data_IF_001149966535
#
_entry.id   IF_001149966535
#
_cell.length_a   1.000
_cell.length_b   1.000
_cell.length_c   1.000
_cell.angle_alpha   90.00
_cell.angle_beta   90.00
_cell.angle_gamma   90.00
#
_symmetry.space_group_name_H-M   'P 1'
#
loop_
_entity.id
_entity.type
_entity.pdbx_description
1 polymer ?
#
# COMPACT_ATOMS: atom_id res chain seq x y z
N UNK A 1 -2.05 17.70 -5.94
CA UNK A 1 -2.32 18.16 -6.80
C UNK A 1 -1.35 19.28 -7.48
N UNK A 2 -1.30 20.22 -6.11
CA UNK A 2 -0.05 21.00 -6.12
C UNK A 2 0.86 20.66 -6.51
N UNK A 3 1.65 19.42 -5.42
CA UNK A 3 3.02 19.28 -5.43
C UNK A 3 3.43 18.21 -6.96
N UNK A 4 2.25 18.18 -7.91
CA UNK A 4 2.99 18.05 -9.17
C UNK A 4 2.32 19.00 -10.39
N UNK A 5 2.01 20.19 -10.39
CA UNK A 5 2.08 20.83 -10.81
C UNK A 5 3.16 21.95 -10.45
N UNK A 6 3.67 21.85 -9.46
CA UNK A 6 4.87 22.44 -9.29
C UNK A 6 6.38 21.74 -9.90
N UNK A 7 6.15 20.44 -9.67
CA UNK A 7 7.06 19.16 -10.24
C UNK A 7 7.47 19.69 -11.84
N UNK A 8 6.10 19.57 -12.30
CA UNK A 8 6.06 19.08 -13.57
C UNK A 8 6.01 20.70 -14.31
N UNK A 9 5.72 21.32 -14.17
CA UNK A 9 5.15 22.98 -14.32
C UNK A 9 6.05 24.11 -13.65
N UNK A 10 6.70 23.95 -12.83
CA UNK A 10 7.20 24.85 -12.37
C UNK A 10 6.20 25.74 -11.18
N UNK A 11 6.85 27.23 -11.82
CA UNK A 11 5.73 28.21 -11.44
C UNK A 11 5.33 28.72 -12.94
N UNK A 12 4.95 27.54 -13.76
CA UNK A 12 4.01 28.56 -14.72
C UNK A 12 2.77 28.03 -14.55
N UNK A 13 1.75 28.85 -14.47
CA UNK A 13 0.34 29.01 -14.41
C UNK A 13 -0.12 27.67 -15.33
N UNK A 14 -0.67 26.56 -14.27
CA UNK A 14 -1.51 25.45 -14.68
C UNK A 14 -3.08 25.71 -14.27
N UNK A 15 -4.23 25.13 -14.88
CA UNK A 15 -5.21 24.67 -14.81
C UNK A 15 -5.48 22.93 -14.39
N UNK A 16 -5.83 22.34 -13.24
CA UNK A 16 -6.26 20.99 -12.38
C UNK A 16 -7.84 21.04 -12.71
N UNK A 17 -8.04 19.77 -13.01
CA UNK A 17 -8.89 19.11 -13.04
C UNK A 17 -9.10 18.19 -11.95
N UNK A 18 -9.62 17.64 -11.30
CA UNK A 18 -9.86 16.85 -10.78
C UNK A 18 -11.25 16.06 -10.72
N UNK A 19 -11.03 14.41 -11.40
CA UNK A 19 -12.46 14.06 -11.40
C UNK A 19 -13.21 13.59 -10.00
N UNK A 20 -14.86 13.72 -9.94
CA UNK A 20 -15.28 13.16 -8.86
C UNK A 20 -14.88 11.40 -8.86
N UNK A 21 -14.59 10.89 -7.32
CA UNK A 21 -14.63 9.30 -7.32
C UNK A 21 -15.57 9.04 -7.45
N UNK A 22 -15.28 8.03 -8.84
CA UNK A 22 -16.24 6.93 -9.30
C UNK A 22 -17.01 5.78 -8.28
N UNK A 23 -15.88 5.43 -7.46
CA UNK A 23 -16.05 4.25 -6.63
C UNK A 23 -16.49 4.76 -5.44
N UNK A 24 -17.95 4.70 -5.05
CA UNK A 24 -18.84 5.06 -4.25
C UNK A 24 -18.16 4.73 -2.07
N UNK A 25 -18.57 5.49 -1.50
CA UNK A 25 -17.75 5.91 -0.32
C UNK A 25 -18.30 4.80 0.48
N UNK A 26 -19.78 4.02 0.40
CA UNK A 26 -20.20 3.03 0.77
C UNK A 26 -19.21 1.54 0.63
N UNK A 27 -19.10 1.38 -0.60
CA UNK A 27 -17.87 0.49 -0.91
C UNK A 27 -16.76 -0.03 -0.18
N UNK A 28 -16.01 1.24 0.16
CA UNK A 28 -14.63 0.84 0.64
C UNK A 28 -14.86 1.87 2.65
N UNK A 29 -13.87 0.94 2.76
CA UNK A 29 -13.16 1.64 4.16
C UNK A 29 -11.32 1.58 4.17
N UNK A 30 -11.28 2.77 4.31
CA UNK A 30 -9.91 3.22 4.62
C UNK A 30 -9.02 2.73 6.12
N UNK A 31 -8.24 2.04 6.35
CA UNK A 31 -7.66 2.23 7.71
C UNK A 31 -6.80 2.46 7.60
N UNK A 32 -6.05 3.39 8.94
CA UNK A 32 -4.34 3.44 8.75
C UNK A 32 -3.96 3.18 10.34
N UNK A 33 -2.67 2.57 10.65
CA UNK A 33 -2.19 1.77 11.75
C UNK A 33 -1.77 3.05 12.02
N UNK A 34 -2.00 3.24 13.53
CA UNK A 34 -0.92 4.63 14.04
C UNK A 34 -0.16 3.77 15.09
N UNK A 35 0.01 2.69 15.52
CA UNK A 35 0.55 2.12 16.66
C UNK A 35 2.27 1.22 16.01
N UNK A 36 1.85 1.11 14.33
CA UNK A 36 3.23 0.36 13.76
C UNK A 36 3.82 1.71 13.13
N UNK A 37 4.98 1.30 12.34
CA UNK A 37 6.22 1.74 11.34
C UNK A 37 7.24 0.66 11.09
N UNK A 38 7.60 1.01 9.74
CA UNK A 38 8.77 0.33 9.10
C UNK A 38 9.52 1.36 9.32
N UNK A 39 9.89 2.59 9.88
CA UNK A 39 10.79 3.51 9.77
C UNK A 39 12.22 2.44 10.10
N UNK A 40 13.59 2.95 9.88
CA UNK A 40 14.50 2.50 9.99
C UNK A 40 15.27 1.90 11.36
N UNK A 41 14.42 2.51 12.05
CA UNK A 41 14.71 2.94 14.01
C UNK A 41 14.27 1.96 14.14
N UNK A 42 12.92 1.60 13.87
CA UNK A 42 11.96 0.85 14.26
C UNK A 42 11.94 -0.49 13.39
N UNK A 43 12.65 -1.21 12.85
CA UNK A 43 13.01 -2.54 12.03
C UNK A 43 13.29 -3.56 12.71
N UNK A 44 14.04 -2.86 14.06
CA UNK A 44 14.42 -4.28 14.84
C UNK A 44 13.79 -3.81 16.26
N UNK A 45 12.75 -3.51 16.21
CA UNK A 45 12.08 -2.92 17.64
C UNK A 45 10.93 -4.48 17.62
N UNK A 46 11.40 -5.47 18.43
CA UNK A 46 10.30 -6.70 18.36
C UNK A 46 8.98 -6.40 18.81
N UNK A 47 8.41 -5.41 19.44
CA UNK A 47 6.84 -5.00 20.00
C UNK A 47 6.59 -4.24 18.82
N UNK A 48 7.27 -3.39 18.25
CA UNK A 48 6.72 -3.61 16.67
C UNK A 48 6.29 -4.35 15.83
N UNK A 49 7.16 -5.43 15.48
CA UNK A 49 7.25 -6.54 14.50
C UNK A 49 6.30 -7.65 14.97
N UNK A 50 5.70 -7.39 16.11
CA UNK A 50 5.08 -8.48 16.83
C UNK A 50 3.17 -7.76 16.35
N UNK A 51 2.94 -6.35 16.31
CA UNK A 51 2.36 -5.28 16.31
C UNK A 51 1.80 -5.91 14.27
N UNK A 52 3.17 -5.38 13.80
CA UNK A 52 3.00 -6.08 12.37
C UNK A 52 2.42 -7.08 11.84
N UNK A 53 2.92 -8.41 12.39
CA UNK A 53 2.42 -9.49 12.40
C UNK A 53 1.12 -9.76 12.63
N UNK A 54 0.74 -9.13 13.79
CA UNK A 54 -0.86 -8.83 14.10
C UNK A 54 -1.83 -8.50 13.10
N UNK A 55 -1.26 -7.15 12.38
CA UNK A 55 -2.16 -6.72 11.28
C UNK A 55 -2.29 -7.37 10.11
N UNK A 56 -1.31 -7.89 10.05
CA UNK A 56 -1.09 -9.00 8.84
C UNK A 56 -1.63 -10.12 9.09
N UNK A 57 -2.21 -11.12 10.03
CA UNK A 57 -2.75 -11.96 10.52
C UNK A 57 -4.06 -11.64 10.52
N UNK A 58 -4.42 -10.75 11.16
CA UNK A 58 -5.80 -9.91 11.36
C UNK A 58 -6.77 -9.50 10.00
N UNK A 59 -5.73 -9.25 9.46
CA UNK A 59 -6.22 -8.60 7.59
C UNK A 59 -6.38 -10.25 6.94
N UNK A 60 -5.24 -11.07 6.89
CA UNK A 60 -5.43 -12.33 6.06
C UNK A 60 -6.68 -12.90 6.60
N UNK A 61 -7.43 -12.89 7.58
CA UNK A 61 -8.90 -13.50 7.67
C UNK A 61 -10.23 -13.11 7.00
N UNK A 62 -9.72 -11.89 6.82
CA UNK A 62 -10.61 -11.11 5.68
C UNK A 62 -10.95 -12.08 4.56
N UNK A 63 -12.21 -12.40 3.78
CA UNK A 63 -13.02 -13.43 2.60
C UNK A 63 -11.97 -12.73 1.67
N UNK A 64 -12.30 -13.93 0.64
CA UNK A 64 -11.55 -13.39 -1.06
C UNK A 64 -9.80 -13.09 -0.82
N UNK A 65 -9.74 -13.00 -2.19
CA UNK A 65 -8.23 -12.46 -2.30
C UNK A 65 -8.18 -11.37 -1.68
N UNK A 66 -6.98 -11.90 -1.47
CA UNK A 66 -5.91 -10.45 -0.62
C UNK A 66 -4.56 -10.29 -1.43
N UNK A 67 -4.04 -8.94 -0.85
CA UNK A 67 -3.00 -8.36 -1.35
C UNK A 67 -2.31 -7.88 -0.20
N UNK A 68 -1.16 -8.61 0.18
CA UNK A 68 0.40 -7.01 1.15
C UNK A 68 0.91 -6.88 0.06
N UNK A 69 1.69 -5.38 0.58
CA UNK A 69 2.42 -5.22 -0.49
C UNK A 69 3.89 -4.32 0.55
N UNK A 70 5.07 -4.62 0.50
CA UNK A 70 5.52 -4.62 1.45
C UNK A 70 6.82 -3.21 0.33
N UNK A 71 7.47 -2.72 1.54
CA UNK A 71 8.51 -1.68 0.57
C UNK A 71 9.71 -2.32 -0.11
N UNK A 72 10.08 -3.00 0.42
CA UNK A 72 11.31 -4.40 -0.18
C UNK A 72 11.30 -5.56 0.04
N UNK A 73 11.94 -6.36 -0.93
CA UNK A 73 11.68 -7.59 -0.63
C UNK A 73 12.72 -8.27 0.66
N UNK A 74 13.56 -7.61 1.65
CA UNK A 74 13.88 -7.45 2.45
C UNK A 74 12.88 -7.65 4.03
N UNK A 75 11.84 -6.86 3.13
CA UNK A 75 10.76 -6.84 4.61
C UNK A 75 10.02 -7.33 4.30
N UNK A 76 9.48 -8.13 2.99
CA UNK A 76 8.36 -9.20 2.85
C UNK A 76 9.06 -10.17 3.46
N UNK A 77 10.63 -10.71 2.99
CA UNK A 77 11.14 -12.07 3.61
C UNK A 77 11.21 -11.93 5.17
N UNK A 78 11.23 -11.06 6.07
CA UNK A 78 10.79 -11.14 7.42
C UNK A 78 10.21 -11.25 7.80
N UNK A 79 8.73 -10.96 6.88
CA UNK A 79 7.25 -12.04 7.48
C UNK A 79 6.92 -13.35 7.34
N UNK A 80 7.21 -13.39 5.63
CA UNK A 80 7.03 -14.03 4.84
C UNK A 80 6.44 -15.57 5.13
N UNK A 81 8.19 -16.18 5.98
CA UNK A 81 7.78 -17.43 6.69
C UNK A 81 7.05 -17.40 7.63
N UNK A 82 6.79 -16.22 8.75
CA UNK A 82 5.58 -16.31 10.06
C UNK A 82 4.38 -16.68 9.14
N UNK A 83 4.09 -15.70 8.20
CA UNK A 83 2.61 -16.12 7.29
C UNK A 83 2.40 -17.44 6.69
N UNK A 84 3.56 -17.99 5.95
CA UNK A 84 2.97 -19.21 5.57
C UNK A 84 2.95 -20.16 7.17
N UNK A 85 3.36 -19.69 8.27
CA UNK A 85 3.24 -20.88 9.39
C UNK A 85 1.76 -20.78 9.70
N UNK A 86 1.47 -19.23 10.06
CA UNK A 86 0.51 -18.31 10.73
C UNK A 86 -1.49 -18.79 9.85
N UNK A 87 -1.04 -18.51 8.32
CA UNK A 87 -2.13 -18.35 7.49
C UNK A 87 -2.71 -19.39 6.90
N UNK A 88 -3.88 -20.41 7.53
CA UNK A 88 -3.81 -22.07 7.19
C UNK A 88 -5.40 -21.22 5.82
N UNK A 89 -5.62 -20.86 6.13
CA UNK A 89 -7.57 -20.52 5.44
C UNK A 89 -7.42 -20.06 4.19
N UNK A 90 -5.99 -19.61 3.27
CA UNK A 90 -5.57 -18.94 2.34
C UNK A 90 -4.80 -19.43 1.84
N UNK A 91 -4.56 -20.16 0.49
CA UNK A 91 -3.31 -20.08 -0.70
C UNK A 91 -2.22 -18.80 -0.47
N UNK A 92 -1.11 -19.14 -0.32
CA UNK A 92 -0.08 -17.52 0.11
C UNK A 92 0.97 -17.94 -1.67
N UNK A 93 0.95 -16.66 -2.16
CA UNK A 93 1.61 -16.65 -3.36
C UNK A 93 2.18 -15.58 -2.97
N UNK A 94 3.82 -15.59 -3.04
CA UNK A 94 4.89 -14.60 -2.64
C UNK A 94 5.52 -14.28 -4.30
N UNK A 95 5.84 -12.90 -4.11
CA UNK A 95 6.32 -12.46 -5.40
C UNK A 95 7.91 -12.80 -5.86
N UNK A 96 8.01 -13.71 -6.88
CA UNK A 96 8.79 -14.12 -7.34
C UNK A 96 9.65 -13.09 -7.87
N UNK A 97 10.96 -13.43 -7.26
CA UNK A 97 12.56 -12.90 -7.89
C UNK A 97 12.38 -12.85 -9.74
N UNK A 98 12.36 -13.90 -10.06
CA UNK A 98 12.79 -14.27 -11.72
C UNK A 98 11.22 -13.49 -12.25
N UNK A 99 11.20 -12.95 -13.01
CA UNK A 99 10.19 -12.26 -14.40
C UNK A 99 9.10 -14.07 -14.88
N UNK A 100 10.08 -14.85 -14.92
CA UNK A 100 8.79 -15.56 -15.67
C UNK A 100 7.91 -16.26 -15.25
N UNK A 101 8.57 -16.54 -13.59
CA UNK A 101 7.31 -17.46 -13.23
C UNK A 101 6.21 -16.36 -12.25
N UNK A 102 6.44 -14.84 -12.56
CA UNK A 102 5.67 -14.16 -11.81
C UNK A 102 4.50 -14.22 -12.44
N UNK A 103 4.39 -14.43 -13.71
CA UNK A 103 3.10 -14.07 -14.41
C UNK A 103 2.25 -15.64 -14.47
N UNK A 104 2.92 -17.06 -14.47
CA UNK A 104 2.14 -17.78 -14.55
C UNK A 104 1.58 -17.96 -12.71
N UNK A 105 2.42 -17.78 -11.93
CA UNK A 105 1.89 -17.75 -10.06
C UNK A 105 0.74 -16.39 -10.32
N UNK A 106 0.66 -15.48 -10.61
CA UNK A 106 -0.11 -14.39 -10.52
C UNK A 106 -1.71 -14.75 -10.84
N UNK A 107 -1.53 -15.69 -12.12
CA UNK A 107 -2.75 -16.24 -13.16
C UNK A 107 -3.37 -17.01 -12.22
N UNK A 108 -2.25 -18.34 -11.64
CA UNK A 108 -2.92 -19.54 -10.47
C UNK A 108 -3.74 -18.45 -9.17
N UNK A 109 -3.05 -17.31 -8.36
CA UNK A 109 -3.71 -16.76 -7.11
C UNK A 109 -5.12 -16.34 -8.02
N UNK A 110 -5.11 -15.36 -9.39
CA UNK A 110 -6.35 -14.90 -10.11
C UNK A 110 -7.73 -15.74 -10.03
N UNK A 111 -7.33 -17.35 -10.70
CA UNK A 111 -8.20 -18.22 -10.94
C UNK A 111 -8.81 -18.44 -9.49
N UNK A 112 -8.42 -18.65 -8.33
CA UNK A 112 -8.56 -19.33 -7.05
C UNK A 112 -9.96 -18.88 -6.91
N UNK A 113 -11.12 -18.11 -6.97
CA UNK A 113 -12.24 -18.20 -6.85
C UNK A 113 -13.30 -18.92 -7.66
N UNK A 114 -12.38 -19.38 -9.11
CA UNK A 114 -13.12 -20.34 -10.07
C UNK A 114 -13.39 -21.08 -9.29
N UNK A 115 -12.75 -22.19 -8.38
CA UNK A 115 -12.52 -23.05 -7.49
C UNK A 115 -12.95 -22.46 -5.71
N UNK A 116 -13.63 -21.85 -5.43
CA UNK A 116 -14.08 -21.02 -4.33
C UNK A 116 -13.11 -20.92 -3.48
N UNK A 117 -11.92 -21.14 -3.80
CA UNK A 117 -10.59 -20.62 -3.25
C UNK A 117 -10.51 -19.17 -2.94
N UNK A 118 -9.62 -19.04 -1.93
CA UNK A 118 -8.66 -17.60 -1.30
C UNK A 118 -7.60 -17.65 -1.25
N UNK A 119 -6.57 -16.70 -2.28
CA UNK A 119 -5.22 -16.60 -2.03
C UNK A 119 -5.22 -14.96 -0.90
N UNK A 120 -3.54 -15.14 -0.17
CA UNK A 120 -2.94 -14.29 0.27
C UNK A 120 -1.80 -13.66 -0.95
N UNK A 121 -1.61 -12.89 -1.61
CA UNK A 121 -0.40 -12.39 -2.57
C UNK A 121 0.23 -11.52 -1.22
N UNK A 122 1.79 -11.61 -1.19
CA UNK A 122 2.56 -10.87 -0.73
C UNK A 122 3.53 -10.70 -2.03
N UNK A 123 3.49 -8.89 -2.08
CA UNK A 123 4.67 -8.86 -3.28
C UNK A 123 5.07 -7.09 -2.55
N UNK A 124 6.22 -6.67 -3.81
CA UNK A 124 6.70 -5.43 -3.41
C UNK A 124 5.76 -4.28 -3.80
N UNK A 125 6.17 -3.10 -3.08
CA UNK A 125 5.50 -2.13 -3.71
C UNK A 125 6.31 -1.20 -4.85
N UNK A 126 6.15 -1.32 -6.11
CA UNK A 126 6.96 -0.74 -7.52
C UNK A 126 7.55 -2.45 -8.15
N UNK A 127 7.26 -3.40 -7.56
CA UNK A 127 7.21 -4.91 -7.82
C UNK A 127 6.69 -5.19 -9.34
N UNK A 128 6.78 -5.97 -9.45
CA UNK A 128 6.50 -6.72 -11.36
C UNK A 128 5.04 -7.45 -10.80
N UNK A 129 4.19 -7.56 -9.41
CA UNK A 129 2.39 -7.71 -9.15
C UNK A 129 2.27 -6.47 -9.02
N UNK A 130 3.15 -5.39 -8.75
CA UNK A 130 2.88 -3.99 -8.37
C UNK A 130 2.24 -3.15 -9.26
N UNK A 131 3.02 -3.41 -10.71
CA UNK A 131 3.06 -2.47 -11.47
C UNK A 131 2.70 -3.12 -12.97
N UNK A 132 2.97 -4.33 -13.10
CA UNK A 132 3.14 -4.68 -14.63
C UNK A 132 1.88 -5.71 -14.80
N UNK A 133 1.05 -5.92 -14.23
CA UNK A 133 0.27 -7.13 -15.03
C UNK A 133 -1.67 -6.73 -14.33
N UNK A 134 -2.26 -6.44 -15.24
CA UNK A 134 -3.52 -6.22 -15.45
C UNK A 134 -4.58 -7.33 -14.57
N UNK A 135 -4.65 -7.23 -13.05
CA UNK A 135 -5.98 -7.59 -12.81
C UNK A 135 -7.17 -7.34 -13.21
N UNK A 136 -7.59 -7.94 -14.49
CA UNK A 136 -8.94 -7.95 -14.72
C UNK A 136 -9.75 -8.80 -14.05
N UNK A 137 -10.77 -7.91 -13.18
CA UNK A 137 -12.17 -8.34 -12.32
C UNK A 137 -11.81 -8.07 -11.42
N UNK A 138 -13.16 -8.44 -10.08
CA UNK A 138 -13.37 -8.43 -8.53
C UNK A 138 -12.19 -8.96 -7.91
N UNK A 139 -10.88 -9.07 -8.24
CA UNK A 139 -10.14 -10.08 -8.10
C UNK A 139 -9.42 -10.34 -6.51
N UNK A 140 -9.60 -8.98 -5.74
CA UNK A 140 -8.98 -8.51 -4.59
C UNK A 140 -10.13 -7.77 -3.77
N UNK A 141 -10.32 -8.76 -2.61
CA UNK A 141 -11.52 -8.11 -1.44
C UNK A 141 -10.69 -6.69 -0.91
N UNK A 142 -9.42 -7.24 -0.83
CA UNK A 142 -8.58 -6.11 0.12
C UNK A 142 -7.07 -5.92 -0.30
N UNK A 143 -6.22 -4.37 0.25
CA UNK A 143 -4.96 -4.69 -0.27
C UNK A 143 -4.83 -3.99 1.18
N UNK A 144 -3.42 -4.08 1.45
CA UNK A 144 -2.58 -3.90 2.28
C UNK A 144 -0.77 -3.83 2.07
N UNK A 145 -0.86 -2.05 2.61
CA UNK A 145 0.63 -1.71 2.44
C UNK A 145 1.20 -1.68 3.51
N UNK A 146 2.34 -2.77 3.96
CA UNK A 146 2.92 -2.55 5.42
C UNK A 146 4.31 -1.56 4.96
N UNK A 147 4.34 -0.15 6.10
CA UNK A 147 5.37 0.20 5.59
C UNK A 147 5.33 1.90 4.64
N UNK A 148 6.04 2.64 4.86
CA UNK A 148 5.79 3.71 3.84
C UNK A 148 7.38 3.22 2.59
N UNK A 149 7.10 2.97 0.93
CA UNK A 149 7.93 2.66 0.22
C UNK A 149 9.08 3.68 -0.29
N UNK A 150 9.71 4.29 0.61
CA UNK A 150 10.77 5.19 0.28
C UNK A 150 11.68 4.21 -0.31
N UNK A 151 12.31 5.15 -1.30
CA UNK A 151 13.51 4.70 -2.02
C UNK A 151 14.48 4.15 -0.70
N UNK A 152 15.64 3.44 -1.39
CA UNK A 152 16.77 3.15 -0.53
C UNK A 152 17.49 4.59 -0.40
N UNK A 153 17.76 5.07 1.59
CA UNK A 153 18.70 6.04 1.34
C UNK A 153 20.48 6.00 0.71
N UNK A 154 20.76 6.04 -0.03
CA UNK A 154 21.84 5.75 -0.25
C UNK A 154 22.41 7.34 -1.07
N UNK A 155 23.62 7.34 -1.25
CA UNK A 155 25.12 8.60 -1.52
C UNK A 155 23.99 9.26 -2.77
N UNK A 156 23.82 8.41 -4.12
CA UNK A 156 22.71 8.61 -4.82
C UNK A 156 21.46 9.94 -4.66
N UNK A 157 21.02 9.08 -4.03
CA UNK A 157 19.37 9.76 -3.00
C UNK A 157 19.84 10.86 -2.66
N UNK A 158 20.88 11.14 -1.67
CA UNK A 158 21.04 12.09 -0.88
C UNK A 158 21.29 13.27 -1.77
N UNK A 159 21.89 13.10 -2.74
CA UNK A 159 22.39 14.22 -4.03
C UNK A 159 21.71 14.85 -4.81
N UNK A 160 20.45 13.92 -4.96
CA UNK A 160 19.09 13.62 -5.71
C UNK A 160 18.29 14.68 -4.85
N UNK A 161 18.01 14.35 -3.60
CA UNK A 161 17.21 15.40 -2.35
C UNK A 161 17.80 16.49 -2.64
N UNK A 162 19.25 16.92 -2.53
CA UNK A 162 19.90 17.73 -2.65
C UNK A 162 19.32 18.96 -3.79
N UNK A 163 19.64 18.16 -4.78
CA UNK A 163 19.35 19.14 -6.26
C UNK A 163 17.68 19.35 -6.22
N UNK A 164 17.04 19.04 -5.20
CA UNK A 164 15.52 19.26 -5.12
C UNK A 164 15.38 20.47 -4.47
N UNK A 165 15.92 20.34 -3.48
CA UNK A 165 16.10 21.16 -2.53
C UNK A 165 16.50 22.69 -2.57
N UNK A 166 17.77 22.50 -3.44
CA UNK A 166 18.28 23.69 -4.08
C UNK A 166 16.89 24.23 -5.26
N UNK A 167 16.51 23.19 -5.70
CA UNK A 167 15.19 24.24 -6.78
C UNK A 167 14.23 24.52 -6.54
N UNK A 168 13.78 23.77 -5.35
CA UNK A 168 12.03 23.95 -4.63
C UNK A 168 12.55 24.16 -3.31
N UNK A 169 12.98 24.54 -2.52
CA UNK A 169 13.31 24.71 -1.04
C UNK A 169 12.93 23.77 -0.34
N UNK A 170 12.05 23.86 1.07
CA UNK A 170 12.16 22.50 1.86
C UNK A 170 11.42 21.56 1.19
N UNK A 171 9.91 21.98 0.40
CA UNK A 171 9.46 20.77 -0.65
C UNK A 171 10.19 20.12 -1.43
N UNK A 172 11.08 20.06 -1.71
CA UNK A 172 11.95 19.63 -2.69
C UNK A 172 12.47 18.34 -2.27
N UNK A 173 12.66 17.63 -0.98
CA UNK A 173 12.70 16.16 -0.75
C UNK A 173 11.34 15.95 -0.90
N UNK A 174 10.34 16.41 -0.18
CA UNK A 174 8.88 15.69 0.16
C UNK A 174 8.56 15.37 -2.37
N UNK A 175 8.96 16.12 -2.66
CA UNK A 175 8.38 15.61 -4.26
C UNK A 175 9.54 15.00 -4.90
N UNK A 176 10.88 14.53 -4.57
CA UNK A 176 11.56 13.76 -5.08
C UNK A 176 11.49 12.43 -3.79
N UNK A 177 10.98 12.65 -2.84
CA UNK A 177 11.48 11.29 -2.39
C UNK A 177 9.56 11.18 -1.63
N UNK A 178 9.29 11.16 -0.77
CA UNK A 178 8.00 10.74 -0.06
C UNK A 178 6.64 11.03 -1.31
N UNK A 179 6.47 11.70 -2.01
CA UNK A 179 5.28 11.91 -3.11
C UNK A 179 5.67 10.17 -3.74
N UNK A 180 6.32 10.25 -4.53
CA UNK A 180 6.78 9.01 -5.21
C UNK A 180 6.16 7.58 -4.24
N UNK A 181 6.68 7.39 -2.85
CA UNK A 181 6.53 6.35 -2.09
C UNK A 181 4.90 6.54 -1.88
N UNK A 182 4.23 7.93 -1.84
CA UNK A 182 2.93 7.68 -1.86
C UNK A 182 2.25 7.52 -2.77
N UNK A 183 2.73 7.77 -3.67
CA UNK A 183 1.95 6.93 -5.11
C UNK A 183 2.32 6.05 -5.48
N UNK A 184 3.38 4.87 -4.88
CA UNK A 184 3.38 3.50 -4.88
C UNK A 184 2.42 2.56 -3.96
N UNK A 185 2.34 2.96 -2.73
CA UNK A 185 1.39 3.28 -1.82
C UNK A 185 -0.25 2.82 -2.40
N UNK A 186 -0.41 3.75 -3.31
CA UNK A 186 -1.90 4.62 -3.70
C UNK A 186 -2.28 3.57 -4.84
N UNK A 187 -1.01 3.31 -5.68
CA UNK A 187 -0.99 2.29 -7.18
C UNK A 187 -1.20 1.06 -6.68
N UNK A 188 -0.26 0.35 -5.30
CA UNK A 188 -0.47 -0.91 -5.02
C UNK A 188 -2.26 -0.93 -4.33
N UNK A 189 -3.17 0.19 -3.53
CA UNK A 189 -4.48 -0.34 -3.04
C UNK A 189 -5.25 -0.01 -4.11
N UNK A 190 -4.88 1.00 -4.82
CA UNK A 190 -5.82 1.03 -6.24
C UNK A 190 -6.13 -0.43 -6.93
N UNK A 191 -5.47 -1.51 -6.89
CA UNK A 191 -5.68 -2.64 -7.30
C UNK A 191 -6.79 -3.32 -6.79
N UNK A 192 -7.41 -2.74 -5.81
CA UNK A 192 -8.88 -3.06 -5.27
C UNK A 192 -10.10 -2.54 -5.97
N UNK A 193 -9.76 -1.55 -6.37
CA UNK A 193 -11.32 -0.37 -6.54
C UNK A 193 -11.21 -0.11 -8.02
N UNK A 194 -11.95 -1.40 -8.74
CA UNK A 194 -11.95 -1.00 -10.65
C UNK A 194 -13.17 -0.56 -11.17
N UNK A 195 -13.76 -1.28 -10.56
CA UNK A 195 -15.28 -0.61 -11.03
C UNK A 195 -16.06 -0.43 -9.61
N UNK A 196 -17.07 0.53 -10.00
CA UNK A 196 -18.10 0.94 -8.55
C UNK A 196 -18.60 -0.24 -8.24
N UNK A 197 -18.78 -1.02 -8.62
CA UNK A 197 -19.45 -2.38 -8.21
C UNK A 197 -18.54 -2.82 -7.08
N UNK A 198 -17.07 -2.85 -6.90
CA UNK A 198 -16.41 -3.48 -6.81
C UNK A 198 -16.32 -2.87 -4.79
N UNK A 199 -15.96 -3.87 -3.92
CA UNK A 199 -15.92 -3.57 -2.39
C UNK A 199 -14.99 -4.19 -1.72
N UNK A 200 -14.27 -3.15 -0.89
CA UNK A 200 -13.03 -3.98 -0.40
C UNK A 200 -12.36 -2.85 0.54
N UNK A 201 -11.45 -3.37 1.38
CA UNK A 201 -10.45 -3.02 2.80
C UNK A 201 -9.43 -2.20 2.32
N UNK A 202 -9.07 -1.08 2.35
CA UNK A 202 -7.76 -0.50 1.95
C UNK A 202 -7.04 -0.01 3.52
N UNK A 203 -5.84 -1.03 3.62
CA UNK A 203 -5.05 -0.66 4.80
C UNK A 203 -3.65 0.15 4.66
N UNK A 204 -3.56 0.85 5.49
CA UNK A 204 -1.87 1.37 5.41
C UNK A 204 -1.32 1.66 6.77
N UNK A 205 -0.48 0.24 6.44
CA UNK A 205 -0.14 -0.41 7.79
C UNK A 205 1.51 0.63 8.08
N UNK A 206 1.04 1.89 8.09
CA UNK A 206 2.35 2.82 9.26
C UNK A 206 1.82 4.17 9.39
N UNK A 207 2.19 4.38 10.53
CA UNK A 207 1.69 5.33 11.32
C UNK A 207 2.24 6.53 10.00
N UNK A 208 3.00 6.45 9.57
CA UNK A 208 3.45 7.85 8.66
C UNK A 208 2.73 8.81 8.12
N UNK A 209 1.50 7.75 7.53
CA UNK A 209 0.48 8.25 7.00
C UNK A 209 -0.42 9.27 7.28
N UNK A 210 0.07 9.42 8.86
CA UNK A 210 -0.87 10.73 9.31
C UNK A 210 -0.40 11.53 9.75
N UNK A 211 0.78 11.82 9.45
CA UNK A 211 1.46 12.60 9.84
C UNK A 211 1.41 13.67 9.06
N UNK A 212 0.99 14.69 8.99
CA UNK A 212 0.49 16.33 8.19
C UNK A 212 1.45 16.41 6.58
N UNK A 213 2.22 15.80 6.85
CA UNK A 213 3.20 15.95 5.40
C UNK A 213 3.52 14.53 4.43
N UNK A 214 3.01 13.80 5.29
CA UNK A 214 2.59 12.43 4.40
C UNK A 214 1.09 12.38 3.30
N UNK A 215 0.13 12.78 5.12
CA UNK A 215 -1.51 13.00 4.94
C UNK A 215 -1.92 13.64 3.51
N UNK A 216 -1.12 14.85 3.69
CA UNK A 216 -1.19 15.83 2.23
C UNK A 216 -0.77 15.56 1.03
N UNK A 217 0.06 14.35 0.46
CA UNK A 217 0.40 13.85 -0.78
C UNK A 217 -0.20 12.76 -0.86
N UNK A 218 -1.67 12.46 0.04
CA UNK A 218 -2.70 11.56 -0.43
C UNK A 218 -4.25 12.33 -1.03
N UNK A 219 -4.54 11.45 -2.03
CA UNK A 219 -6.26 11.72 -3.07
C UNK A 219 -6.89 12.75 -1.66
N UNK A 220 -7.38 13.66 -2.23
CA UNK A 220 -8.60 14.24 -1.27
C UNK A 220 -9.63 13.57 -0.33
N UNK A 221 -10.02 12.18 -1.06
CA UNK A 221 -11.32 11.64 -0.82
C UNK A 221 -10.44 10.82 -0.12
N UNK A 222 -9.32 10.32 -0.03
CA UNK A 222 -8.42 9.15 1.22
C UNK A 222 -8.28 10.22 2.09
N UNK A 223 -7.74 11.17 2.38
CA UNK A 223 -8.03 12.00 3.63
C UNK A 223 -8.84 12.45 4.08
N UNK A 224 -9.98 12.57 3.68
CA UNK A 224 -11.12 12.58 4.48
C UNK A 224 -11.94 11.12 4.92
N UNK A 225 -11.53 9.94 4.34
CA UNK A 225 -12.32 9.28 4.78
C UNK A 225 -11.44 7.90 5.60
N UNK A 226 -9.69 8.28 5.74
CA UNK A 226 -9.05 7.68 6.33
C UNK A 226 -9.17 7.59 7.87
N UNK A 227 -9.67 6.49 8.48
CA UNK A 227 -9.76 6.28 10.33
C UNK A 227 -8.42 5.54 10.65
N UNK A 228 -8.21 6.22 11.49
CA UNK A 228 -7.01 5.69 12.48
C UNK A 228 -7.21 4.74 13.30
N UNK A 229 -6.76 3.40 13.46
CA UNK A 229 -7.10 2.61 14.18
C UNK A 229 -5.68 1.39 14.99
N UNK A 230 -5.48 1.27 16.03
CA UNK A 230 -4.91 0.20 16.86
C UNK A 230 -5.01 -1.44 16.25
N UNK A 231 -4.08 -2.26 16.10
CA UNK A 231 -4.51 -3.95 16.01
C UNK A 231 -5.90 -3.89 16.35
N UNK A 232 -6.11 -3.33 17.60
CA UNK A 232 -7.25 -3.90 19.35
C UNK A 232 -8.55 -3.63 18.48
N UNK A 233 -8.52 -2.54 17.51
CA UNK A 233 -9.58 -2.10 16.73
C UNK A 233 -10.06 -2.44 15.26
N UNK A 234 -9.11 -2.76 14.92
CA UNK A 234 -8.92 -3.23 13.37
C UNK A 234 -10.20 -3.98 13.10
N UNK A 235 -10.04 -5.31 13.92
CA UNK A 235 -11.21 -5.95 13.78
C UNK A 235 -12.52 -5.90 13.96
N UNK A 236 -12.82 -4.59 14.56
CA UNK A 236 -13.98 -4.31 14.98
C UNK A 236 -14.50 -3.18 13.70
N UNK A 237 -13.88 -2.64 13.61
CA UNK A 237 -14.01 -1.37 12.71
C UNK A 237 -14.11 -2.13 10.88
N UNK A 238 -13.74 -3.45 10.64
CA UNK A 238 -14.10 -4.14 9.32
C UNK A 238 -15.04 -4.71 9.85
N UNK A 239 -15.70 -4.77 10.74
CA UNK A 239 -16.74 -5.80 10.93
C UNK A 239 -17.83 -4.77 10.64
N UNK A 240 -17.98 -3.37 11.60
CA UNK A 240 -19.27 -3.13 11.29
C UNK A 240 -19.25 -2.19 10.37
N UNK A 241 -18.31 -2.17 9.23
CA UNK A 241 -18.35 -1.66 7.66
C UNK A 241 -18.99 -2.55 6.97
N UNK A 242 -18.85 -3.99 7.17
CA UNK A 242 -19.03 -4.88 6.32
C UNK A 242 -20.61 -5.24 5.82
#
# INVERSE_FOLDING_TARGET
MESYARYYFGSHPVRTLALPNAFPKKNRIILCAHDITTAFSMRQNEKNLTLIQSYIEAFSRLPGNLAIYFPSYQILDLFSGNVMRSVKKKKIFIEPRDPRDAEESLRAFLSLPESGESGLLLAVCGGKWSEGLDYRGELLRGAMVIGLPLAPFNQVRKMIIEYFRRRFGEEGEFLCYTLPAINRAQQALGRVLRTPEDRGVLVLGEKRFLEPRVKSGLPAWMREEISACSIHEFGGLVRAWK
#
